data_IF_378729284859
#
_entry.id   IF_378729284859
#
_cell.length_a   1.000
_cell.length_b   1.000
_cell.length_c   1.000
_cell.angle_alpha   90.00
_cell.angle_beta   90.00
_cell.angle_gamma   90.00
#
_symmetry.space_group_name_H-M   'P 1'
#
loop_
_entity.id
_entity.type
_entity.pdbx_description
1 polymer ?
#
# COMPACT_ATOMS: atom_id res chain seq x y z
N UNK A 1 52.64 -46.16 4.38
CA UNK A 1 52.62 -44.31 3.75
C UNK A 1 51.35 -43.83 2.47
N UNK A 2 50.22 -43.53 3.51
CA UNK A 2 48.93 -43.31 2.88
C UNK A 2 48.81 -42.05 2.85
N UNK A 3 48.31 -41.00 1.80
CA UNK A 3 47.96 -40.28 1.91
C UNK A 3 47.10 -39.92 2.30
N UNK A 4 47.05 -38.25 3.15
CA UNK A 4 45.89 -38.09 3.40
C UNK A 4 45.05 -37.33 2.97
N UNK A 5 43.73 -37.58 2.85
CA UNK A 5 42.85 -36.34 2.09
C UNK A 5 42.20 -34.97 2.88
N UNK A 6 42.80 -33.98 2.70
CA UNK A 6 42.52 -32.48 3.14
C UNK A 6 41.28 -32.42 2.82
N UNK A 7 40.10 -32.54 3.34
CA UNK A 7 39.05 -32.29 2.80
C UNK A 7 38.61 -30.88 3.67
N UNK A 8 38.74 -29.97 2.82
CA UNK A 8 38.65 -28.51 2.89
C UNK A 8 36.95 -28.02 2.88
N UNK A 9 36.42 -28.33 3.65
CA UNK A 9 34.98 -27.24 4.20
C UNK A 9 34.64 -25.90 3.88
N UNK A 10 34.63 -25.71 2.56
CA UNK A 10 34.13 -24.48 2.10
C UNK A 10 33.09 -24.21 3.25
N UNK A 11 33.41 -22.62 3.98
CA UNK A 11 32.54 -22.45 4.92
C UNK A 11 31.73 -21.01 3.88
N UNK A 12 30.12 -22.20 3.74
CA UNK A 12 29.29 -20.54 3.21
C UNK A 12 29.43 -19.72 4.10
N UNK A 13 29.68 -18.77 3.38
CA UNK A 13 29.59 -17.06 3.81
C UNK A 13 27.96 -16.80 4.09
N UNK A 14 27.86 -16.61 5.56
CA UNK A 14 26.30 -16.47 5.89
C UNK A 14 26.38 -15.39 5.44
N UNK A 15 24.99 -15.04 4.74
CA UNK A 15 24.37 -13.21 4.26
C UNK A 15 24.46 -12.87 5.67
N UNK A 16 25.07 -11.47 5.65
CA UNK A 16 24.52 -10.36 6.65
C UNK A 16 23.00 -10.49 7.15
N UNK A 17 22.21 -10.62 7.89
CA UNK A 17 21.04 -10.93 7.96
C UNK A 17 19.74 -11.86 8.17
N UNK A 18 20.39 -13.07 8.02
CA UNK A 18 19.64 -14.57 8.24
C UNK A 18 19.53 -14.65 10.21
N UNK A 19 18.11 -14.67 10.20
CA UNK A 19 18.10 -15.14 11.44
C UNK A 19 18.81 -16.82 11.53
N UNK A 20 19.01 -16.99 12.71
CA UNK A 20 18.77 -18.48 13.65
C UNK A 20 17.90 -19.35 14.19
N UNK A 21 17.59 -20.12 13.70
CA UNK A 21 16.28 -20.85 14.56
C UNK A 21 16.49 -20.88 16.22
N UNK A 22 17.39 -20.85 16.62
CA UNK A 22 17.44 -20.67 18.21
C UNK A 22 17.07 -19.01 18.64
N UNK A 23 17.32 -18.53 17.37
CA UNK A 23 16.63 -16.87 18.05
C UNK A 23 15.27 -16.19 17.51
N UNK A 24 14.78 -17.46 16.51
CA UNK A 24 13.44 -17.45 16.06
C UNK A 24 12.79 -18.20 17.65
N UNK A 25 13.37 -19.24 18.43
CA UNK A 25 12.37 -19.84 19.42
C UNK A 25 12.44 -19.26 20.50
N UNK A 26 13.68 -18.41 21.28
CA UNK A 26 14.05 -16.83 21.83
C UNK A 26 12.83 -16.02 21.87
N UNK A 27 12.06 -16.03 21.01
CA UNK A 27 11.84 -14.79 20.50
C UNK A 27 10.36 -14.53 21.25
N UNK A 28 9.60 -13.12 21.77
CA UNK A 28 8.42 -12.77 22.08
C UNK A 28 7.41 -12.74 21.16
N UNK A 29 7.62 -12.46 19.60
CA UNK A 29 6.97 -12.94 18.51
C UNK A 29 6.56 -14.25 18.50
N UNK A 30 7.55 -14.99 18.71
CA UNK A 30 7.52 -16.72 18.83
C UNK A 30 6.49 -17.54 19.93
N UNK A 31 6.89 -16.96 21.19
CA UNK A 31 6.34 -16.76 22.45
C UNK A 31 4.46 -16.49 21.76
N UNK A 32 4.81 -15.34 21.49
CA UNK A 32 3.07 -15.22 21.40
C UNK A 32 2.07 -15.57 20.16
N UNK A 33 2.73 -16.00 18.83
CA UNK A 33 2.52 -17.05 17.75
C UNK A 33 1.94 -18.20 18.65
N UNK A 34 2.73 -18.89 19.37
CA UNK A 34 2.47 -20.55 20.22
C UNK A 34 1.55 -20.21 21.15
N UNK A 35 0.93 -19.33 21.50
CA UNK A 35 -0.13 -19.14 22.43
C UNK A 35 -1.27 -18.82 21.99
N UNK A 36 -1.42 -18.09 20.24
CA UNK A 36 -2.38 -17.31 19.67
C UNK A 36 -3.12 -17.91 18.59
N UNK A 37 -1.99 -18.30 17.48
CA UNK A 37 -2.28 -18.22 16.14
C UNK A 37 -1.12 -18.97 15.60
N UNK A 38 0.25 -19.68 16.06
CA UNK A 38 0.82 -20.57 15.27
C UNK A 38 0.28 -22.01 14.97
N UNK A 39 0.10 -22.32 13.55
CA UNK A 39 -0.25 -23.46 13.19
C UNK A 39 0.06 -24.83 13.62
N UNK A 40 1.39 -24.75 14.59
CA UNK A 40 1.75 -26.00 15.55
C UNK A 40 1.23 -26.27 16.91
N UNK A 41 0.36 -25.13 16.83
CA UNK A 41 -0.13 -24.81 18.75
C UNK A 41 -1.65 -24.96 18.76
N UNK A 42 -2.21 -25.03 17.32
CA UNK A 42 -3.73 -24.88 17.20
C UNK A 42 -4.64 -25.24 18.25
N UNK A 43 -4.35 -26.56 18.85
CA UNK A 43 -5.30 -27.29 19.63
C UNK A 43 -4.89 -26.96 21.39
N UNK A 44 -4.08 -25.87 21.74
CA UNK A 44 -3.73 -25.19 22.58
C UNK A 44 -4.05 -23.56 22.67
N UNK A 45 -4.61 -22.87 21.85
CA UNK A 45 -4.58 -21.43 21.61
C UNK A 45 -5.26 -20.31 22.84
N UNK A 46 -4.82 -19.71 23.12
CA UNK A 46 -5.78 -19.00 24.17
C UNK A 46 -6.98 -18.14 22.71
N UNK A 47 -8.09 -17.65 23.56
CA UNK A 47 -9.01 -16.76 23.25
C UNK A 47 -8.49 -15.33 22.62
N UNK A 48 -9.13 -15.35 21.19
CA UNK A 48 -8.80 -13.85 20.59
C UNK A 48 -8.58 -12.62 21.51
N UNK A 49 -7.58 -11.66 21.80
CA UNK A 49 -7.58 -10.46 22.19
C UNK A 49 -6.53 -9.26 21.42
N UNK A 50 -7.71 -8.10 20.88
CA UNK A 50 -7.12 -7.26 20.12
C UNK A 50 -6.39 -6.34 20.88
N UNK A 51 -6.05 -6.61 22.10
CA UNK A 51 -4.80 -5.64 22.53
C UNK A 51 -3.38 -6.25 21.74
N UNK A 52 -3.23 -7.25 21.87
CA UNK A 52 -2.21 -8.29 21.42
C UNK A 52 -2.01 -7.50 19.75
N UNK A 53 -2.90 -7.00 18.89
CA UNK A 53 -2.74 -6.36 17.74
C UNK A 53 -2.25 -5.44 18.13
N UNK A 54 -2.99 -4.44 18.84
CA UNK A 54 -2.55 -2.80 19.32
C UNK A 54 -0.74 -3.02 19.97
N UNK A 55 -0.07 -4.17 20.93
CA UNK A 55 0.86 -4.32 21.56
C UNK A 55 2.02 -4.22 20.09
N UNK A 56 1.69 -5.43 19.03
CA UNK A 56 2.90 -5.89 17.88
C UNK A 56 2.70 -4.17 17.22
N UNK A 57 1.52 -3.87 16.68
CA UNK A 57 1.72 -2.90 16.12
C UNK A 57 2.18 -1.74 16.65
N UNK A 58 2.44 -1.29 17.78
CA UNK A 58 3.39 -0.19 18.35
C UNK A 58 4.73 -0.74 18.66
N UNK A 59 5.24 -2.09 19.40
CA UNK A 59 6.45 -2.27 19.54
C UNK A 59 7.15 -2.66 18.41
N UNK A 60 6.27 -3.44 17.64
CA UNK A 60 7.32 -4.38 16.70
C UNK A 60 7.01 -3.92 15.21
N UNK A 61 5.91 -3.10 15.06
CA UNK A 61 5.72 -2.49 13.23
C UNK A 61 6.14 -1.18 13.34
N UNK A 62 5.77 -0.25 14.27
CA UNK A 62 5.97 1.13 14.23
C UNK A 62 7.51 1.61 14.47
N UNK A 63 8.12 0.46 15.43
CA UNK A 63 9.44 0.79 15.74
C UNK A 63 10.77 0.56 14.71
N UNK A 64 11.18 1.98 14.17
CA UNK A 64 11.78 1.38 13.09
C UNK A 64 13.22 0.97 13.46
N UNK A 65 13.94 1.22 14.28
CA UNK A 65 15.34 0.25 14.38
C UNK A 65 15.73 -1.19 14.09
N UNK A 66 14.23 -1.65 14.22
CA UNK A 66 14.14 -3.42 13.69
C UNK A 66 13.01 -4.17 13.36
N UNK A 67 11.69 -3.02 12.75
CA UNK A 67 10.84 -3.10 12.44
C UNK A 67 11.25 -4.33 11.01
N UNK A 68 11.90 -4.32 10.28
CA UNK A 68 11.86 -5.31 9.08
C UNK A 68 12.29 -6.41 9.26
N UNK A 69 12.94 -6.88 10.39
CA UNK A 69 12.96 -8.60 10.86
C UNK A 69 11.90 -8.78 11.60
N UNK A 70 11.24 -7.71 12.42
CA UNK A 70 10.14 -8.31 13.19
C UNK A 70 9.10 -8.27 12.62
N UNK A 71 8.47 -7.73 11.44
CA UNK A 71 7.81 -8.02 10.37
C UNK A 71 7.73 -9.37 9.61
N UNK A 72 9.13 -9.66 9.39
CA UNK A 72 9.96 -10.71 8.83
C UNK A 72 9.14 -12.12 9.78
N UNK A 73 9.44 -11.97 10.91
CA UNK A 73 9.05 -12.99 12.09
C UNK A 73 7.27 -13.23 12.56
N UNK A 74 6.65 -12.16 12.12
CA UNK A 74 4.79 -12.36 11.92
C UNK A 74 4.51 -12.64 10.89
N UNK A 75 5.07 -12.85 9.96
CA UNK A 75 5.07 -13.08 8.35
C UNK A 75 5.31 -14.46 8.35
N UNK A 76 6.36 -15.16 8.53
CA UNK A 76 6.74 -16.47 9.12
C UNK A 76 5.92 -17.24 10.22
N UNK A 77 5.62 -16.77 10.85
CA UNK A 77 4.46 -17.33 12.39
C UNK A 77 2.91 -17.26 11.61
N UNK A 78 2.50 -16.79 10.10
CA UNK A 78 1.52 -17.08 10.46
C UNK A 78 0.36 -15.98 10.27
N UNK A 79 0.87 -14.59 10.69
CA UNK A 79 -0.21 -14.21 11.71
C UNK A 79 -0.90 -13.33 10.72
N UNK A 80 -1.17 -13.04 9.48
CA UNK A 80 -1.86 -12.52 8.59
C UNK A 80 -3.33 -13.73 8.73
N UNK A 81 -2.69 -14.40 8.31
CA UNK A 81 -3.66 -15.49 7.92
C UNK A 81 -4.60 -16.81 9.39
N UNK A 82 -3.71 -16.63 10.50
CA UNK A 82 -4.39 -17.19 11.83
C UNK A 82 -4.85 -15.98 12.67
N UNK A 83 -4.46 -14.72 12.50
CA UNK A 83 -4.86 -13.51 14.08
C UNK A 83 -5.58 -12.61 13.25
N UNK A 84 -4.90 -12.07 12.43
CA UNK A 84 -5.25 -10.73 11.74
C UNK A 84 -6.90 -10.95 10.64
N UNK A 85 -6.59 -11.62 9.84
CA UNK A 85 -7.52 -11.62 8.99
C UNK A 85 -8.73 -12.48 9.32
N UNK A 86 -8.99 -13.51 10.33
CA UNK A 86 -10.34 -14.14 10.85
C UNK A 86 -11.03 -13.42 11.81
N UNK A 87 -10.11 -12.42 12.84
CA UNK A 87 -10.67 -11.34 13.79
C UNK A 87 -10.72 -10.05 12.94
N UNK A 88 -10.75 -9.51 11.82
CA UNK A 88 -11.08 -8.49 11.06
C UNK A 88 -12.42 -8.21 11.42
N UNK A 89 -12.89 -7.03 11.97
CA UNK A 89 -13.90 -6.51 11.88
C UNK A 89 -13.90 -5.00 11.23
N UNK A 90 -15.12 -5.27 9.81
CA UNK A 90 -14.97 -4.09 8.87
C UNK A 90 -15.08 -2.66 9.22
N UNK A 91 -15.71 -2.70 10.05
CA UNK A 91 -16.23 -1.57 10.76
C UNK A 91 -15.81 -1.07 12.33
N UNK A 92 -15.13 -1.82 12.74
CA UNK A 92 -14.57 -1.59 14.41
C UNK A 92 -13.46 -1.79 14.22
N UNK A 93 -12.57 -2.16 13.68
CA UNK A 93 -11.62 -2.92 13.47
C UNK A 93 -10.55 -1.19 14.33
N UNK A 94 -9.34 -1.44 14.54
CA UNK A 94 -8.80 -0.36 14.90
C UNK A 94 -7.60 -0.20 13.80
N UNK A 95 -7.04 1.38 13.90
CA UNK A 95 -6.07 1.68 13.00
C UNK A 95 -5.00 0.62 13.38
N UNK A 96 -4.27 0.23 14.16
CA UNK A 96 -3.05 -0.86 14.68
C UNK A 96 -3.75 -2.22 13.60
N UNK A 97 -4.68 -2.60 13.79
CA UNK A 97 -5.45 -3.93 13.18
C UNK A 97 -5.67 -3.68 11.48
N UNK A 98 -6.08 -2.48 11.21
CA UNK A 98 -6.03 -1.85 9.52
C UNK A 98 -3.92 -2.40 9.34
N UNK A 99 -3.50 -1.46 9.86
CA UNK A 99 -2.09 -1.03 9.32
C UNK A 99 -1.19 -2.76 9.69
N UNK A 100 -1.43 -3.72 10.44
CA UNK A 100 -1.02 -4.87 10.81
C UNK A 100 -1.13 -5.52 9.57
N UNK A 101 -2.56 -5.89 8.97
CA UNK A 101 -2.80 -6.78 7.76
C UNK A 101 -1.74 -6.06 6.50
N UNK A 102 -1.95 -4.32 6.43
CA UNK A 102 -0.84 -3.60 5.35
C UNK A 102 0.43 -4.07 5.27
N UNK A 103 1.03 -3.96 6.88
CA UNK A 103 2.20 -4.05 6.70
C UNK A 103 2.28 -5.91 6.26
N UNK A 104 1.62 -6.82 6.69
CA UNK A 104 1.76 -8.63 6.67
C UNK A 104 1.54 -8.58 5.02
N UNK A 105 0.62 -7.74 4.16
CA UNK A 105 1.04 -7.82 3.10
C UNK A 105 2.08 -7.74 2.16
N UNK A 106 1.98 -6.21 2.52
CA UNK A 106 4.09 -5.79 1.79
C UNK A 106 4.57 -6.57 2.04
N UNK A 107 4.91 -7.41 3.14
CA UNK A 107 6.08 -7.87 3.47
C UNK A 107 5.75 -9.56 2.67
N UNK A 108 4.84 -9.76 2.47
CA UNK A 108 4.74 -11.07 1.48
C UNK A 108 5.00 -10.90 -0.05
N UNK A 109 4.46 -9.63 -0.62
CA UNK A 109 5.10 -9.11 -1.40
C UNK A 109 6.37 -8.76 -1.64
N UNK A 110 7.49 -8.50 -0.81
CA UNK A 110 8.58 -8.76 -0.87
C UNK A 110 9.25 -10.27 -0.57
N UNK A 111 8.66 -10.95 0.12
CA UNK A 111 9.36 -12.10 0.17
C UNK A 111 8.93 -12.60 -1.40
N UNK A 112 7.81 -12.27 -1.83
CA UNK A 112 7.22 -13.02 -2.96
C UNK A 112 6.75 -14.30 -2.64
N UNK A 113 6.06 -14.09 -1.66
CA UNK A 113 4.92 -15.56 -1.27
C UNK A 113 3.12 -15.43 -2.15
N UNK A 114 2.56 -16.22 -2.02
CA UNK A 114 1.18 -16.09 -2.21
C UNK A 114 0.59 -15.55 -0.94
N UNK A 115 -0.22 -13.94 -1.43
CA UNK A 115 -0.92 -12.90 -0.96
C UNK A 115 -2.34 -13.17 -0.48
N UNK A 116 -2.95 -13.32 -1.65
CA UNK A 116 -4.57 -13.21 -2.55
C UNK A 116 -5.22 -14.17 -1.41
N UNK A 117 -4.95 -15.36 -1.56
CA UNK A 117 -5.47 -16.94 -1.32
C UNK A 117 -6.26 -16.70 0.01
N UNK A 118 -5.78 -15.86 1.15
CA UNK A 118 -6.08 -15.08 2.42
C UNK A 118 -7.50 -14.50 2.68
N UNK A 119 -7.79 -14.05 1.32
CA UNK A 119 -9.04 -13.21 1.25
C UNK A 119 -10.14 -13.46 0.52
N UNK A 120 -9.75 -14.54 -0.57
CA UNK A 120 -10.71 -15.09 -1.39
C UNK A 120 -11.92 -15.43 -0.81
N UNK A 121 -11.95 -16.33 0.60
CA UNK A 121 -13.59 -16.77 0.92
C UNK A 121 -14.08 -15.56 2.06
N UNK A 122 -13.36 -14.36 1.98
CA UNK A 122 -14.08 -13.09 2.80
C UNK A 122 -14.40 -11.64 1.32
N UNK A 123 -14.75 -11.70 0.10
CA UNK A 123 -14.51 -10.99 -0.60
C UNK A 123 -15.03 -9.60 -0.57
N UNK A 124 -16.65 -9.80 0.71
CA UNK A 124 -17.29 -8.28 1.24
C UNK A 124 -16.72 -8.06 2.14
N UNK A 125 -15.53 -8.46 3.22
CA UNK A 125 -14.51 -8.05 3.97
C UNK A 125 -13.84 -7.19 3.16
N UNK A 126 -13.02 -8.16 2.37
CA UNK A 126 -11.89 -7.47 1.77
C UNK A 126 -12.44 -5.99 1.40
N UNK A 127 -13.34 -6.12 0.54
CA UNK A 127 -14.27 -4.59 -0.11
C UNK A 127 -14.36 -3.71 1.32
N UNK A 128 -14.78 -4.35 2.32
CA UNK A 128 -14.71 -2.95 3.63
C UNK A 128 -13.59 -2.39 3.99
N UNK A 129 -12.38 -3.77 3.80
CA UNK A 129 -11.05 -3.27 4.35
C UNK A 129 -10.19 -2.61 3.39
N UNK A 130 -9.98 -2.65 2.41
CA UNK A 130 -9.78 -1.64 1.19
C UNK A 130 -10.33 -0.72 1.10
N UNK A 131 -11.55 -0.22 1.31
CA UNK A 131 -12.43 0.96 1.96
C UNK A 131 -11.61 1.69 3.10
N UNK A 132 -11.40 0.79 3.87
CA UNK A 132 -10.89 1.49 4.66
C UNK A 132 -9.40 2.34 4.66
N UNK A 133 -8.58 1.35 3.69
CA UNK A 133 -7.65 1.39 3.45
C UNK A 133 -7.59 2.82 2.62
N UNK A 134 -8.14 3.30 1.55
CA UNK A 134 -8.70 4.49 0.81
C UNK A 134 -8.78 5.28 2.03
N UNK A 135 -9.71 5.49 2.45
CA UNK A 135 -9.95 6.18 4.19
C UNK A 135 -8.37 6.98 4.27
N UNK A 136 -7.83 5.69 4.80
CA UNK A 136 -6.81 6.06 5.62
C UNK A 136 -5.45 6.83 4.49
N UNK A 137 -5.54 6.62 3.43
CA UNK A 137 -4.60 7.08 2.23
C UNK A 137 -5.14 8.41 2.10
N UNK A 138 -6.25 8.90 2.06
CA UNK A 138 -6.41 10.81 2.21
C UNK A 138 -6.64 11.38 3.39
N UNK A 139 -6.28 10.73 4.53
CA UNK A 139 -6.74 11.12 5.83
C UNK A 139 -5.79 12.77 6.37
N UNK A 140 -6.44 13.30 6.38
CA UNK A 140 -5.23 15.01 7.22
C UNK A 140 -5.06 14.71 7.96
N UNK A 141 -3.86 14.11 8.36
CA UNK A 141 -2.82 13.91 9.40
C UNK A 141 -1.66 14.49 9.48
N UNK A 142 -0.67 14.97 10.12
CA UNK A 142 0.21 16.31 10.19
C UNK A 142 1.58 15.63 9.92
N UNK A 143 2.62 15.90 8.80
CA UNK A 143 3.45 15.26 8.23
C UNK A 143 4.72 15.06 9.19
N UNK A 144 4.97 13.88 9.87
CA UNK A 144 5.63 13.71 10.60
C UNK A 144 6.52 11.93 9.88
N UNK A 145 7.52 11.33 10.95
CA UNK A 145 8.27 10.43 10.08
C UNK A 145 7.52 9.80 10.71
N UNK A 146 6.61 8.95 11.68
CA UNK A 146 5.60 7.85 12.03
C UNK A 146 4.61 8.01 10.97
N UNK A 147 3.82 9.09 10.41
CA UNK A 147 2.67 9.15 9.54
C UNK A 147 3.27 9.31 7.88
N UNK A 148 4.14 9.50 7.66
CA UNK A 148 4.78 9.64 6.07
C UNK A 148 5.25 7.71 6.32
N UNK A 149 6.02 7.23 7.60
CA UNK A 149 6.07 5.83 7.31
C UNK A 149 4.44 4.60 7.09
N UNK A 150 3.61 5.46 7.69
CA UNK A 150 2.28 4.48 7.14
C UNK A 150 1.32 4.81 6.55
N UNK A 151 1.82 5.96 5.65
CA UNK A 151 1.45 6.69 4.17
C UNK A 151 2.05 5.74 2.99
N UNK A 152 3.10 5.48 3.40
CA UNK A 152 4.21 5.04 2.10
C UNK A 152 3.41 3.45 2.19
N UNK A 153 3.32 2.98 3.93
CA UNK A 153 3.37 1.36 3.99
C UNK A 153 1.86 1.15 3.19
N UNK A 154 0.37 2.43 3.05
CA UNK A 154 -0.84 2.29 2.93
C UNK A 154 -0.48 2.39 0.91
N UNK A 155 0.33 3.14 0.21
CA UNK A 155 0.86 3.34 -0.64
C UNK A 155 0.69 2.30 -1.24
N UNK A 156 1.93 1.72 -1.03
CA UNK A 156 2.43 0.05 -1.56
C UNK A 156 1.57 -0.85 -1.98
N UNK A 157 0.78 -1.46 -0.85
CA UNK A 157 -0.34 -1.84 -0.11
C UNK A 157 -1.53 -1.54 -1.52
N UNK A 158 -1.68 -0.32 -1.82
CA UNK A 158 -2.39 -0.08 -3.07
C UNK A 158 -2.21 0.08 -4.64
N UNK A 159 -0.76 0.32 -4.62
CA UNK A 159 0.09 -0.53 -5.61
C UNK A 159 -0.34 -1.78 -5.96
N UNK A 160 0.14 -2.69 -5.14
CA UNK A 160 0.02 -4.14 -4.79
C UNK A 160 -1.73 -4.72 -5.51
N UNK A 161 -2.49 -3.69 -4.70
CA UNK A 161 -3.94 -4.10 -5.16
C UNK A 161 -3.94 -3.51 -6.80
N UNK A 162 -3.42 -2.51 -7.49
CA UNK A 162 -3.64 -1.86 -8.62
C UNK A 162 -3.20 -2.95 -9.98
N UNK A 163 -1.52 -3.49 -9.32
CA UNK A 163 -0.56 -4.54 -10.13
C UNK A 163 -1.01 -5.88 -9.94
N UNK A 164 -2.19 -6.22 -9.23
CA UNK A 164 -3.02 -7.66 -9.14
C UNK A 164 -4.61 -7.76 -9.33
N UNK A 165 -4.88 -6.81 -10.75
CA UNK A 165 -5.81 -6.83 -11.11
C UNK A 165 -6.75 -8.17 -11.58
N UNK A 166 -5.19 -8.95 -12.06
CA UNK A 166 -5.81 -10.43 -12.50
C UNK A 166 -6.86 -10.99 -11.41
N UNK A 167 -6.59 -10.73 -10.33
CA UNK A 167 -7.20 -11.21 -9.09
C UNK A 167 -7.96 -10.88 -8.75
N UNK A 168 -9.55 -11.17 -9.04
CA UNK A 168 -10.82 -10.59 -8.91
C UNK A 168 -10.88 -10.05 -7.73
N UNK A 169 -10.40 -10.09 -6.48
CA UNK A 169 -10.65 -9.16 -5.33
C UNK A 169 -10.14 -7.97 -5.25
N UNK A 170 -8.88 -8.15 -6.54
CA UNK A 170 -8.07 -7.05 -6.11
C UNK A 170 -8.91 -5.89 -7.55
N UNK A 171 -9.06 -6.40 -8.50
CA UNK A 171 -9.88 -6.28 -9.99
C UNK A 171 -11.21 -5.11 -9.57
N UNK A 172 -11.80 -5.83 -8.65
CA UNK A 172 -13.38 -4.98 -8.06
C UNK A 172 -13.23 -4.06 -7.69
N UNK A 173 -12.27 -4.07 -6.44
CA UNK A 173 -12.01 -2.57 -5.88
C UNK A 173 -11.50 -1.53 -6.64
N UNK A 174 -10.15 -2.24 -7.36
CA UNK A 174 -9.40 -0.95 -7.69
C UNK A 174 -10.13 -0.83 -8.82
N UNK A 175 -10.62 -1.40 -10.02
CA UNK A 175 -11.47 -0.80 -11.43
C UNK A 175 -12.43 0.32 -11.37
N UNK A 176 -13.45 0.31 -10.27
CA UNK A 176 -14.05 1.41 -9.93
C UNK A 176 -13.42 2.62 -9.72
N UNK A 177 -12.11 2.70 -9.58
CA UNK A 177 -11.01 3.61 -8.98
C UNK A 177 -10.73 4.57 -9.96
N UNK A 178 -10.49 4.16 -11.49
CA UNK A 178 -10.06 3.91 -12.58
C UNK A 178 -10.84 3.88 -13.65
N UNK A 179 -12.16 4.19 -13.78
CA UNK A 179 -12.95 3.86 -14.85
C UNK A 179 -13.20 5.42 -15.36
N UNK A 180 -14.33 5.71 -16.17
CA UNK A 180 -14.55 6.67 -16.87
C UNK A 180 -15.72 7.30 -16.10
N UNK A 181 -15.93 7.11 -14.74
CA UNK A 181 -16.54 7.60 -13.76
C UNK A 181 -15.81 8.33 -13.34
N UNK A 182 -14.50 8.40 -12.99
CA UNK A 182 -13.32 9.13 -12.43
C UNK A 182 -13.14 10.83 -12.99
N UNK A 183 -13.62 10.89 -14.31
CA UNK A 183 -13.75 11.94 -15.22
C UNK A 183 -14.78 12.51 -14.50
N UNK A 184 -15.70 12.45 -13.16
CA UNK A 184 -16.41 13.34 -12.60
C UNK A 184 -15.63 14.09 -12.18
N UNK A 185 -14.03 14.04 -11.34
CA UNK A 185 -13.47 15.17 -10.69
C UNK A 185 -12.31 16.11 -11.92
N UNK A 186 -12.79 16.11 -13.04
CA UNK A 186 -12.35 16.81 -13.97
C UNK A 186 -13.28 18.16 -14.12
N UNK A 187 -12.63 19.30 -14.26
CA UNK A 187 -12.88 20.19 -14.92
C UNK A 187 -13.68 20.11 -15.83
N UNK A 188 -15.24 20.75 -15.27
CA UNK A 188 -16.14 20.74 -16.59
C UNK A 188 -15.91 20.83 -18.48
N UNK A 189 -14.90 22.11 -18.77
CA UNK A 189 -14.80 22.40 -19.74
C UNK A 189 -13.52 21.19 -20.07
N UNK A 190 -12.64 20.56 -19.50
CA UNK A 190 -11.73 19.93 -19.89
C UNK A 190 -12.45 17.90 -20.16
N UNK A 191 -13.55 18.67 -18.99
CA UNK A 191 -14.13 16.90 -19.66
C UNK A 191 -15.18 16.87 -20.82
N UNK A 192 -15.74 17.80 -20.82
CA UNK A 192 -16.69 18.11 -22.19
C UNK A 192 -15.66 18.29 -23.40
N UNK A 193 -14.14 18.86 -23.72
CA UNK A 193 -13.45 18.65 -24.47
C UNK A 193 -12.89 16.91 -25.11
N UNK A 194 -12.81 16.06 -23.86
CA UNK A 194 -12.24 14.72 -23.71
C UNK A 194 -13.42 14.00 -24.58
N UNK A 195 -14.86 14.06 -23.85
CA UNK A 195 -16.05 13.40 -24.46
C UNK A 195 -16.07 13.40 -25.72
N UNK A 196 -16.12 15.08 -26.15
CA UNK A 196 -16.28 15.43 -27.44
C UNK A 196 -15.53 14.52 -28.41
N UNK A 197 -14.29 14.16 -28.13
CA UNK A 197 -13.72 13.34 -29.42
C UNK A 197 -13.62 11.93 -29.36
N UNK A 198 -14.67 11.67 -28.38
CA UNK A 198 -15.21 10.25 -28.33
C UNK A 198 -16.57 9.85 -28.32
N UNK A 199 -17.57 10.21 -29.06
CA UNK A 199 -18.89 9.94 -28.81
C UNK A 199 -19.43 8.74 -28.29
N UNK A 200 -18.71 7.62 -28.44
CA UNK A 200 -18.96 6.93 -27.66
C UNK A 200 -18.87 6.77 -26.55
N UNK A 201 -17.84 7.45 -25.74
CA UNK A 201 -17.80 8.04 -24.18
C UNK A 201 -18.76 8.62 -23.69
N UNK A 202 -19.01 9.32 -24.23
CA UNK A 202 -20.40 10.55 -23.94
C UNK A 202 -21.82 10.13 -23.64
N UNK A 203 -21.70 8.63 -24.55
CA UNK A 203 -23.04 7.64 -24.39
C UNK A 203 -22.74 7.01 -23.05
N UNK A 204 -21.74 6.60 -22.60
CA UNK A 204 -21.57 6.22 -21.74
C UNK A 204 -21.45 6.79 -20.55
N UNK A 205 -21.22 8.17 -20.32
CA UNK A 205 -21.19 8.80 -19.79
C UNK A 205 -22.75 9.37 -19.51
N UNK A 206 -23.54 9.24 -20.14
CA UNK A 206 -24.75 10.30 -19.97
C UNK A 206 -25.77 9.21 -19.62
N UNK A 207 -25.06 7.53 -19.74
CA UNK A 207 -25.75 7.01 -18.77
C UNK A 207 -25.33 6.58 -16.91
N UNK A 208 -24.00 6.91 -16.90
CA UNK A 208 -23.58 6.96 -15.79
C UNK A 208 -24.28 7.96 -14.85
N UNK A 209 -24.46 9.52 -15.43
CA UNK A 209 -25.53 10.33 -14.85
C UNK A 209 -26.32 9.82 -14.64
N UNK A 210 -27.17 9.02 -14.95
CA UNK A 210 -28.64 8.78 -15.19
C UNK A 210 -28.85 7.85 -13.91
N UNK A 211 -27.96 6.86 -13.57
CA UNK A 211 -27.53 5.35 -12.79
C UNK A 211 -27.52 6.04 -11.31
N UNK A 212 -27.55 7.31 -10.90
CA UNK A 212 -27.00 7.73 -9.73
C UNK A 212 -28.19 7.78 -8.88
N UNK A 213 -28.57 6.84 -8.41
CA UNK A 213 -29.42 6.86 -7.31
C UNK A 213 -28.99 7.91 -5.86
N UNK A 214 -29.94 8.43 -5.35
CA UNK A 214 -29.76 9.28 -4.35
C UNK A 214 -28.97 8.65 -3.30
N UNK A 215 -29.17 7.54 -2.64
CA UNK A 215 -28.35 6.58 -1.89
C UNK A 215 -26.93 6.30 -1.47
N UNK A 216 -26.45 6.00 -2.81
CA UNK A 216 -25.12 5.82 -3.52
C UNK A 216 -24.27 7.02 -3.70
N UNK A 217 -24.87 8.13 -3.79
CA UNK A 217 -24.37 9.34 -4.87
C UNK A 217 -22.86 9.98 -3.92
N UNK A 218 -23.02 10.34 -2.72
CA UNK A 218 -21.86 10.40 -2.00
C UNK A 218 -20.93 9.51 -2.01
N UNK A 219 -21.02 8.69 -1.83
CA UNK A 219 -19.88 7.42 -2.14
C UNK A 219 -19.40 7.31 -3.24
N UNK A 220 -20.49 7.04 -4.58
CA UNK A 220 -19.34 7.17 -5.52
C UNK A 220 -18.22 8.32 -5.98
N UNK A 221 -19.33 9.62 -5.59
CA UNK A 221 -18.74 10.79 -5.55
C UNK A 221 -17.56 10.96 -5.07
N UNK A 222 -17.14 10.31 -3.76
CA UNK A 222 -15.81 9.76 -3.05
C UNK A 222 -15.16 9.45 -4.11
N UNK A 223 -15.37 8.19 -4.20
CA UNK A 223 -14.64 7.01 -5.06
C UNK A 223 -13.70 7.79 -5.98
N UNK A 224 -14.73 8.31 -6.77
CA UNK A 224 -14.22 9.36 -8.47
C UNK A 224 -13.19 9.99 -8.01
N UNK A 225 -13.37 11.07 -6.98
CA UNK A 225 -12.58 12.10 -6.38
C UNK A 225 -10.96 11.30 -5.48
N UNK A 226 -10.85 9.70 -5.59
CA UNK A 226 -10.05 9.22 -4.67
C UNK A 226 -8.78 9.63 -5.02
N UNK A 227 -8.59 9.24 -6.44
CA UNK A 227 -6.86 9.35 -7.30
C UNK A 227 -6.44 11.18 -7.02
N UNK A 228 -8.09 11.56 -7.72
CA UNK A 228 -7.87 13.07 -7.61
C UNK A 228 -6.75 13.83 -6.11
N UNK A 229 -8.11 13.81 -4.95
CA UNK A 229 -7.73 14.21 -3.79
C UNK A 229 -5.98 13.72 -3.09
N UNK A 230 -5.88 12.20 -3.49
CA UNK A 230 -4.43 11.30 -3.14
C UNK A 230 -3.27 12.22 -3.81
N UNK A 231 -3.61 12.31 -5.23
CA UNK A 231 -2.85 13.44 -5.86
C UNK A 231 -2.47 14.76 -5.44
N UNK A 232 -3.51 15.64 -5.06
CA UNK A 232 -3.69 16.61 -4.40
C UNK A 232 -2.84 16.71 -2.90
N UNK A 233 -3.13 15.45 -2.36
CA UNK A 233 -2.27 15.22 -0.77
C UNK A 233 -0.98 15.08 -1.28
N UNK A 234 -0.90 14.32 -2.33
CA UNK A 234 0.77 14.01 -2.72
C UNK A 234 1.36 15.59 -3.16
N UNK A 235 1.34 16.39 -3.57
CA UNK A 235 1.47 17.97 -3.95
C UNK A 235 1.71 18.66 -2.96
N UNK A 236 0.39 18.51 -1.68
CA UNK A 236 0.67 19.05 -0.41
C UNK A 236 1.89 18.97 0.60
N UNK A 237 2.46 17.42 0.60
CA UNK A 237 3.40 17.13 1.10
C UNK A 237 4.43 17.61 0.57
N UNK A 238 4.68 17.17 -0.75
CA UNK A 238 5.59 17.06 -1.97
C UNK A 238 6.34 18.82 -1.21
N UNK A 239 5.44 20.06 -1.76
CA UNK A 239 5.24 21.50 -1.47
C UNK A 239 6.02 21.45 0.20
N UNK A 240 5.81 20.32 1.30
CA UNK A 240 6.65 20.47 2.67
C UNK A 240 8.24 20.75 2.77
N UNK A 241 8.59 20.30 1.41
CA UNK A 241 9.88 19.72 1.13
C UNK A 241 10.61 21.02 1.39
N UNK A 242 11.58 21.41 2.23
CA UNK A 242 12.28 22.57 1.14
C UNK A 242 13.51 22.42 0.94
N UNK A 243 13.85 23.58 -0.01
CA UNK A 243 14.86 23.96 -0.70
C UNK A 243 16.21 23.27 0.04
N UNK A 244 16.20 24.15 1.27
CA UNK A 244 17.52 23.64 1.43
C UNK A 244 16.81 23.35 3.07
N UNK A 245 18.57 22.83 4.15
CA UNK A 245 18.67 21.94 5.46
C UNK A 245 17.87 20.72 5.26
N UNK A 246 17.63 20.51 6.90
CA UNK A 246 16.87 19.41 7.08
C UNK A 246 16.05 18.61 6.22
N UNK A 247 15.94 17.44 5.63
CA UNK A 247 14.60 17.11 5.39
C UNK A 247 14.32 15.56 6.10
N UNK A 248 13.04 15.05 5.66
CA UNK A 248 12.48 13.65 6.67
C UNK A 248 12.49 12.69 5.89
N UNK A 249 13.83 11.63 5.71
CA UNK A 249 13.67 10.30 4.75
C UNK A 249 12.23 9.77 4.49
N UNK A 250 11.38 9.83 5.38
CA UNK A 250 10.52 9.24 5.49
C UNK A 250 9.46 9.71 4.41
N UNK A 251 9.00 11.30 4.29
CA UNK A 251 8.56 12.19 3.36
C UNK A 251 9.23 11.38 1.82
N UNK A 252 10.68 12.02 1.68
CA UNK A 252 11.56 11.66 0.61
C UNK A 252 10.92 10.15 0.37
N UNK A 253 10.94 9.32 0.83
CA UNK A 253 10.54 7.93 0.38
C UNK A 253 9.27 7.53 0.04
N UNK A 254 8.16 8.76 0.90
CA UNK A 254 6.80 8.23 0.29
C UNK A 254 6.54 9.04 -0.62
N UNK A 255 7.52 10.56 -1.39
CA UNK A 255 7.10 11.21 -2.24
C UNK A 255 7.90 9.96 -3.72
N UNK A 256 9.00 9.67 -3.59
CA UNK A 256 9.70 8.07 -4.26
C UNK A 256 8.30 7.16 -4.82
N UNK A 257 7.61 6.25 -3.80
CA UNK A 257 6.94 5.66 -4.08
C UNK A 257 5.54 5.87 -4.70
N UNK A 258 5.45 7.39 -4.21
CA UNK A 258 3.86 7.76 -4.97
C UNK A 258 4.43 8.40 -6.51
N UNK A 259 5.49 8.66 -6.83
CA UNK A 259 5.46 8.79 -8.26
C UNK A 259 5.96 7.31 -8.81
N UNK A 260 6.47 5.98 -8.62
CA UNK A 260 6.31 4.57 -8.72
C UNK A 260 4.88 4.33 -8.68
N UNK A 261 4.43 4.38 -7.60
CA UNK A 261 2.56 4.33 -7.75
C UNK A 261 2.07 5.13 -9.44
N UNK A 262 1.89 6.62 -9.53
CA UNK A 262 1.81 6.98 -10.66
C UNK A 262 2.20 6.28 -12.28
N UNK A 263 3.27 5.76 -12.36
CA UNK A 263 4.13 5.30 -13.22
C UNK A 263 3.16 3.83 -13.61
N UNK A 264 3.22 2.75 -12.34
CA UNK A 264 2.56 1.80 -12.62
C UNK A 264 0.49 1.81 -12.51
N UNK A 265 0.24 2.73 -12.10
CA UNK A 265 -1.30 3.26 -12.88
C UNK A 265 -1.52 3.44 -14.31
N UNK A 266 0.05 4.14 -15.34
CA UNK A 266 -0.02 4.77 -16.67
C UNK A 266 0.41 3.78 -17.65
N UNK A 267 1.30 2.71 -16.78
CA UNK A 267 1.65 1.55 -17.80
C UNK A 267 0.93 0.40 -17.80
N UNK A 268 -0.30 0.29 -17.02
CA UNK A 268 -1.38 0.08 -17.07
C UNK A 268 -2.70 -0.03 -17.92
N UNK A 269 -2.26 -0.65 -19.38
CA UNK A 269 -3.66 0.12 -20.43
C UNK A 269 -4.69 0.20 -19.90
N UNK A 270 -5.47 -0.58 -18.97
CA UNK A 270 -6.75 -0.67 -18.83
C UNK A 270 -7.27 0.65 -17.85
N UNK A 271 -6.31 1.18 -17.22
CA UNK A 271 -6.16 2.19 -16.23
C UNK A 271 -5.67 3.35 -16.84
N UNK A 272 -5.06 3.53 -17.82
CA UNK A 272 -3.87 4.62 -18.41
C UNK A 272 -4.59 5.73 -19.25
N UNK A 273 -5.90 4.87 -19.78
CA UNK A 273 -6.83 6.19 -20.44
C UNK A 273 -7.48 7.14 -19.73
N UNK A 274 -8.25 6.98 -18.70
CA UNK A 274 -8.98 7.68 -17.90
C UNK A 274 -8.20 8.33 -17.00
N UNK A 275 -7.24 7.40 -16.28
CA UNK A 275 -6.40 7.93 -15.19
C UNK A 275 -5.66 9.40 -15.86
N UNK A 276 -4.72 9.01 -16.69
CA UNK A 276 -3.83 9.90 -17.29
C UNK A 276 -4.40 11.30 -18.18
N UNK A 277 -5.65 11.69 -18.44
CA UNK A 277 -6.44 12.67 -18.36
C UNK A 277 -6.82 13.67 -17.00
N UNK A 278 -7.26 12.55 -15.87
CA UNK A 278 -6.80 13.33 -14.70
C UNK A 278 -5.05 13.59 -13.91
N UNK A 279 -4.53 12.94 -14.52
CA UNK A 279 -3.12 13.27 -13.85
C UNK A 279 -2.64 14.58 -14.64
N UNK A 280 -2.76 14.70 -16.07
CA UNK A 280 -2.80 15.64 -16.24
C UNK A 280 -3.24 17.03 -16.27
N UNK A 281 -4.80 17.09 -15.56
CA UNK A 281 -5.53 18.33 -14.75
C UNK A 281 -5.42 18.37 -13.57
N UNK A 282 -4.23 17.36 -13.03
CA UNK A 282 -4.08 17.54 -12.35
C UNK A 282 -2.52 18.67 -11.72
N UNK A 283 -1.73 18.78 -12.96
CA UNK A 283 -0.31 19.35 -12.97
C UNK A 283 0.46 18.51 -12.54
N UNK A 284 0.54 17.51 -12.16
CA UNK A 284 1.27 16.66 -10.68
C UNK A 284 2.66 16.26 -11.77
N UNK A 285 2.92 16.32 -12.80
CA UNK A 285 4.06 15.72 -13.36
C UNK A 285 5.15 17.73 -13.49
N UNK A 286 4.35 18.40 -13.74
CA UNK A 286 4.72 19.87 -13.84
C UNK A 286 5.37 20.18 -11.95
N UNK A 287 4.32 19.89 -11.09
CA UNK A 287 4.42 19.93 -9.81
C UNK A 287 5.76 19.30 -9.30
N UNK A 288 5.80 18.25 -9.74
CA UNK A 288 6.98 17.27 -9.68
C UNK A 288 8.37 17.72 -9.92
N UNK A 289 8.59 18.29 -11.30
CA UNK A 289 9.29 19.02 -11.94
C UNK A 289 10.01 20.66 -11.11
N UNK A 290 9.00 20.73 -10.77
CA UNK A 290 9.37 22.50 -10.43
C UNK A 290 9.62 22.38 -8.83
N UNK A 291 9.80 21.01 -8.07
CA UNK A 291 9.67 21.04 -6.32
C UNK A 291 10.80 20.94 -5.91
N UNK A 292 11.07 21.48 -4.95
CA UNK A 292 12.58 21.25 -4.67
C UNK A 292 13.21 20.16 -4.20
N UNK A 293 12.49 19.21 -4.49
CA UNK A 293 12.72 17.79 -3.99
C UNK A 293 14.10 17.57 -5.60
N UNK A 294 13.60 17.74 -6.66
CA UNK A 294 14.39 17.55 -7.87
C UNK A 294 15.74 18.22 -7.10
N UNK A 295 15.41 18.89 -7.11
CA UNK A 295 16.70 20.04 -6.75
C UNK A 295 17.92 19.17 -5.55
N UNK A 296 17.34 18.30 -5.55
CA UNK A 296 18.63 18.03 -3.86
C UNK A 296 18.94 16.88 -4.17
N UNK A 297 20.03 16.36 -3.55
CA UNK A 297 21.10 14.80 -3.48
C UNK A 297 20.15 13.98 -3.01
N UNK A 298 19.44 14.25 -2.10
CA UNK A 298 18.15 13.06 -1.81
C UNK A 298 16.87 12.74 -2.49
N UNK A 299 16.75 14.11 -3.25
CA UNK A 299 15.99 13.62 -4.15
C UNK A 299 16.28 12.89 -5.71
N UNK A 300 17.57 12.27 -5.89
CA UNK A 300 17.79 11.81 -7.04
C UNK A 300 16.73 10.61 -7.71
N UNK A 301 16.64 9.48 -6.59
CA UNK A 301 15.65 8.65 -6.98
C UNK A 301 14.69 9.52 -7.52
N UNK A 302 13.76 10.23 -7.05
CA UNK A 302 12.73 10.62 -7.10
C UNK A 302 12.83 11.95 -8.51
N UNK A 303 14.05 12.30 -8.55
CA UNK A 303 14.07 12.97 -10.12
C UNK A 303 14.38 12.04 -11.06
N UNK A 304 15.16 10.92 -11.27
CA UNK A 304 14.98 9.89 -12.00
C UNK A 304 13.65 9.12 -12.53
N UNK A 305 13.08 9.18 -11.48
CA UNK A 305 11.31 8.50 -11.50
C UNK A 305 10.46 9.86 -12.00
N UNK A 306 10.65 11.15 -12.13
CA UNK A 306 9.57 11.87 -12.07
C UNK A 306 9.80 12.46 -13.75
N UNK A 307 11.14 12.22 -14.53
CA UNK A 307 11.10 12.48 -15.95
C UNK A 307 10.92 11.17 -16.59
N UNK A 308 9.77 10.85 -16.60
CA UNK A 308 8.70 10.02 -17.74
C UNK A 308 8.21 11.00 -18.75
N UNK A 309 8.74 10.71 -19.67
CA UNK A 309 7.94 11.93 -21.08
C UNK A 309 8.12 10.67 -22.07
#
# INVERSE_FOLDING_TARGET
>A
MAPQDDNQTQEKTVLKGAITISQINADEITFLANRFWAPDTANAHEAFNSQIIEDIYRKEICDSRHSLRRIMMLEFSQYLENYLWPNFDGERATRAHLMSIVAMVNEKFREKVEVWKVFEKSSELFAKFFQRVLEACIEDRPVTPAVMREQTALLVFLNHCFNSMEVEICRDQAKRLVSLAMWSCLQPKRREQELTQIPQWRKFWKKLQKREDSEQKEKLSWERHFLQNLMIKFIRILDTIPEAGPVCDETVRYCERFVEFLIDLEALLPTRRFFNTVMDDCHVVVRCSLSSLVRREEGNLFAQVSHFS
#
